data_IF_132243674941
#
_entry.id   IF_132243674941
#
_cell.length_a   1.000
_cell.length_b   1.000
_cell.length_c   1.000
_cell.angle_alpha   90.00
_cell.angle_beta   90.00
_cell.angle_gamma   90.00
#
_symmetry.space_group_name_H-M   'P 1'
#
loop_
_entity.id
_entity.type
_entity.pdbx_description
1 polymer ?
#
# COMPACT_ATOMS: atom_id res chain seq x y z
N UNK A 1 -23.02 -3.97 12.53
CA UNK A 1 -21.89 -4.97 12.64
C UNK A 1 -20.79 -4.02 12.84
N UNK A 2 -20.41 -3.83 13.79
CA UNK A 2 -19.23 -3.17 14.29
C UNK A 2 -18.64 -4.13 15.28
N UNK A 3 -18.89 -5.46 15.70
CA UNK A 3 -18.11 -6.30 16.15
C UNK A 3 -16.60 -7.00 15.54
N UNK A 4 -16.91 -7.52 14.13
CA UNK A 4 -15.65 -8.08 13.56
C UNK A 4 -14.48 -7.40 13.61
N UNK A 5 -14.86 -6.18 13.56
CA UNK A 5 -13.80 -5.10 13.11
C UNK A 5 -12.45 -4.85 14.53
N UNK A 6 -13.13 -5.25 15.76
CA UNK A 6 -12.29 -5.03 17.09
C UNK A 6 -11.41 -6.43 17.19
N UNK A 7 -12.47 -7.78 17.06
CA UNK A 7 -11.55 -8.70 16.91
C UNK A 7 -10.07 -8.86 15.98
N UNK A 8 -10.02 -8.30 14.54
CA UNK A 8 -9.30 -7.99 14.18
C UNK A 8 -8.09 -7.15 14.30
N UNK A 9 -8.28 -6.30 14.76
CA UNK A 9 -6.88 -5.18 15.73
C UNK A 9 -6.76 -5.71 16.70
N UNK A 10 -7.12 -7.34 17.24
CA UNK A 10 -6.39 -8.33 18.39
C UNK A 10 -6.49 -9.47 17.62
N UNK A 11 -5.48 -9.81 16.48
CA UNK A 11 -5.63 -11.00 16.05
C UNK A 11 -4.26 -11.58 16.80
N UNK A 12 -4.79 -12.86 17.32
CA UNK A 12 -3.27 -13.32 18.34
C UNK A 12 -2.75 -14.31 17.19
N UNK A 13 -1.54 -14.79 17.40
CA UNK A 13 -0.73 -15.79 16.18
C UNK A 13 -1.47 -16.87 15.70
N UNK A 14 -2.78 -17.54 16.49
CA UNK A 14 -3.72 -18.65 15.73
C UNK A 14 -4.30 -18.10 14.87
N UNK A 15 -5.04 -16.48 15.34
CA UNK A 15 -5.94 -15.98 14.00
C UNK A 15 -5.48 -15.63 12.61
N UNK A 16 -3.81 -15.20 13.02
CA UNK A 16 -3.00 -14.41 12.09
C UNK A 16 -2.96 -15.59 10.96
N UNK A 17 -2.45 -16.76 11.70
CA UNK A 17 -2.19 -18.10 10.82
C UNK A 17 -3.26 -18.46 9.87
N UNK A 18 -4.64 -18.54 10.62
CA UNK A 18 -5.96 -19.07 9.84
C UNK A 18 -6.40 -17.56 8.80
N UNK A 19 -5.99 -16.85 8.87
CA UNK A 19 -5.96 -15.96 8.01
C UNK A 19 -5.61 -16.10 7.12
N UNK A 20 -3.98 -15.88 6.83
CA UNK A 20 -2.95 -16.60 6.11
C UNK A 20 -3.60 -17.42 5.06
N UNK A 21 -3.98 -18.76 5.56
CA UNK A 21 -4.15 -20.28 5.40
C UNK A 21 -5.20 -20.29 4.33
N UNK A 22 -6.37 -19.02 5.10
CA UNK A 22 -7.79 -18.71 4.65
C UNK A 22 -7.42 -18.24 3.14
N UNK A 23 -6.16 -17.54 2.69
CA UNK A 23 -5.94 -16.60 1.57
C UNK A 23 -5.61 -17.48 0.76
N UNK A 24 -4.50 -18.46 1.54
CA UNK A 24 -3.48 -18.98 0.58
C UNK A 24 -4.18 -20.30 -0.15
N UNK A 25 -5.45 -20.58 0.24
CA UNK A 25 -5.99 -21.77 -0.14
C UNK A 25 -7.54 -20.66 -0.71
N UNK A 26 -7.38 -19.44 -1.43
CA UNK A 26 -8.49 -18.73 -2.43
C UNK A 26 -7.75 -19.76 -3.59
N UNK A 27 -8.44 -19.22 -4.69
CA UNK A 27 -8.81 -20.57 -5.80
C UNK A 27 -7.51 -19.47 -6.20
N UNK A 28 -6.80 -20.78 -7.14
CA UNK A 28 -5.51 -20.27 -8.26
C UNK A 28 -5.47 -19.15 -9.41
N UNK A 29 -6.52 -18.64 -9.42
CA UNK A 29 -6.77 -17.30 -10.46
C UNK A 29 -6.72 -16.11 -10.23
N UNK A 30 -6.17 -16.02 -8.73
CA UNK A 30 -5.87 -14.94 -8.15
C UNK A 30 -5.21 -14.22 -9.03
N UNK A 31 -4.63 -13.01 -9.80
CA UNK A 31 -3.41 -12.32 -10.53
C UNK A 31 -2.98 -11.58 -8.87
N UNK A 32 -3.69 -10.90 -8.08
CA UNK A 32 -3.10 -9.58 -7.55
C UNK A 32 -4.01 -9.79 -6.06
N UNK A 33 -3.63 -9.74 -5.11
CA UNK A 33 -4.23 -9.50 -3.57
C UNK A 33 -3.92 -8.24 -3.50
N UNK A 34 -5.09 -7.23 -2.91
CA UNK A 34 -5.06 -5.65 -2.60
C UNK A 34 -5.53 -6.35 -1.25
N UNK A 35 -4.31 -5.96 0.08
CA UNK A 35 -4.63 -5.79 1.76
C UNK A 35 -4.95 -4.41 1.67
N UNK A 36 -6.23 -3.71 2.36
CA UNK A 36 -6.43 -2.63 2.52
C UNK A 36 -6.23 -1.75 4.14
N UNK A 37 -5.25 -1.45 4.27
CA UNK A 37 -4.79 -1.49 5.73
C UNK A 37 -5.64 -0.15 6.53
N UNK A 38 -5.97 -0.36 7.72
CA UNK A 38 -5.80 1.28 8.45
C UNK A 38 -4.74 1.75 8.30
N UNK A 39 -4.73 3.00 8.78
CA UNK A 39 -3.46 3.98 8.74
C UNK A 39 -3.04 3.85 9.86
N UNK A 40 -1.47 4.25 10.34
CA UNK A 40 -0.71 4.15 11.27
C UNK A 40 -0.10 2.39 11.46
N UNK A 41 0.74 2.11 12.24
CA UNK A 41 1.97 1.34 12.04
C UNK A 41 1.19 0.11 13.83
N UNK A 42 0.05 -0.09 13.33
CA UNK A 42 -0.61 -1.14 14.00
C UNK A 42 -0.06 -2.37 13.77
N UNK A 43 -0.16 -3.48 15.15
CA UNK A 43 0.65 -4.38 14.79
C UNK A 43 -0.44 -5.12 13.75
N UNK A 44 -1.69 -5.45 13.50
CA UNK A 44 -1.90 -6.05 12.00
C UNK A 44 -1.95 -5.45 10.63
N UNK A 45 -1.82 -4.01 10.86
CA UNK A 45 -0.83 -3.63 9.42
C UNK A 45 0.65 -3.85 9.35
N UNK A 46 1.53 -4.19 10.26
CA UNK A 46 2.80 -4.53 10.46
C UNK A 46 2.84 -6.42 9.75
N UNK A 47 1.50 -6.77 10.49
CA UNK A 47 1.18 -8.35 10.41
C UNK A 47 1.38 -8.30 8.73
N UNK A 48 0.41 -7.66 8.12
CA UNK A 48 -0.11 -7.68 6.53
C UNK A 48 1.12 -7.30 5.36
N UNK A 49 1.57 -5.91 6.35
CA UNK A 49 2.77 -5.58 5.64
C UNK A 49 4.18 -6.88 5.51
N UNK A 50 4.15 -7.53 6.26
CA UNK A 50 5.61 -8.34 6.72
C UNK A 50 4.92 -9.93 5.35
N UNK A 51 3.52 -9.91 5.65
CA UNK A 51 3.17 -10.98 4.27
C UNK A 51 3.02 -11.32 2.84
N UNK A 52 2.88 -9.26 2.49
CA UNK A 52 2.72 -8.89 1.39
C UNK A 52 4.48 -8.85 0.61
N UNK A 53 4.15 -8.85 -0.69
CA UNK A 53 5.39 -8.94 -0.94
C UNK A 53 5.37 -7.38 -1.85
N UNK A 54 4.66 -6.31 -1.87
CA UNK A 54 4.88 -4.87 -1.28
C UNK A 54 4.11 -4.67 -0.54
N UNK A 55 4.91 -3.55 0.23
CA UNK A 55 3.95 -2.26 0.78
C UNK A 55 3.73 -0.83 0.02
N UNK A 56 2.29 -0.60 -0.28
CA UNK A 56 2.32 0.82 -0.90
C UNK A 56 2.06 1.48 0.49
N UNK A 57 2.55 2.83 0.12
CA UNK A 57 2.75 4.03 1.04
C UNK A 57 1.78 5.11 0.18
N UNK A 58 0.88 5.43 0.67
CA UNK A 58 0.26 6.59 0.37
C UNK A 58 0.02 7.77 1.16
N UNK A 59 0.81 8.53 0.65
CA UNK A 59 1.09 9.96 0.93
C UNK A 59 0.26 11.06 0.53
N UNK A 60 -0.41 12.41 1.56
CA UNK A 60 -1.11 13.48 0.89
C UNK A 60 0.14 14.59 1.33
N UNK A 61 0.12 15.87 0.76
CA UNK A 61 1.34 16.65 0.88
C UNK A 61 1.01 17.76 2.27
N UNK A 62 0.31 17.04 2.99
CA UNK A 62 0.89 17.58 4.83
C UNK A 62 1.76 16.83 6.12
N UNK A 63 2.27 17.67 6.58
CA UNK A 63 3.34 16.99 7.64
C UNK A 63 2.87 15.70 8.22
N UNK A 64 1.57 16.17 8.44
CA UNK A 64 1.13 14.63 9.43
C UNK A 64 1.31 13.53 8.67
N UNK A 65 0.71 13.37 7.52
CA UNK A 65 0.94 12.66 6.65
C UNK A 65 2.09 12.12 6.45
N UNK A 66 3.32 12.84 6.59
CA UNK A 66 4.94 12.17 6.13
C UNK A 66 5.08 11.75 7.38
N UNK A 67 4.40 12.63 8.20
CA UNK A 67 4.75 11.11 9.89
C UNK A 67 4.62 10.14 10.09
N UNK A 68 3.06 9.97 9.96
CA UNK A 68 2.40 8.69 9.56
C UNK A 68 3.15 7.77 9.05
N UNK A 69 3.74 8.37 7.79
CA UNK A 69 4.26 7.30 7.09
C UNK A 69 5.62 6.88 7.24
N UNK A 70 6.49 7.82 7.49
CA UNK A 70 8.03 7.59 8.55
C UNK A 70 7.50 6.52 9.57
N UNK A 71 6.93 7.00 10.25
CA UNK A 71 6.15 5.93 11.56
C UNK A 71 6.24 4.52 10.78
N UNK A 72 5.15 4.44 9.56
CA UNK A 72 4.98 2.73 9.44
C UNK A 72 5.63 2.52 9.10
N UNK A 73 6.90 2.79 8.11
CA UNK A 73 8.00 2.58 7.25
C UNK A 73 9.28 1.71 8.15
N UNK A 74 9.08 3.12 9.14
CA UNK A 74 10.29 2.95 10.32
C UNK A 74 9.76 1.41 10.81
N UNK A 75 8.47 1.04 11.71
CA UNK A 75 7.88 0.38 12.46
C UNK A 75 8.48 -1.37 11.35
N UNK A 76 7.51 -0.90 9.82
CA UNK A 76 7.88 -2.32 9.36
C UNK A 76 9.37 -2.44 8.87
N UNK A 77 10.10 -1.23 8.78
CA UNK A 77 11.82 -1.94 8.16
C UNK A 77 12.14 -2.83 9.58
N UNK A 78 11.93 -2.05 10.99
CA UNK A 78 12.51 -2.30 12.11
C UNK A 78 12.24 -3.88 12.78
N UNK A 79 10.97 -3.91 12.61
CA UNK A 79 9.74 -5.14 13.06
C UNK A 79 9.99 -6.25 11.93
N UNK A 80 9.65 -5.73 10.63
CA UNK A 80 9.45 -7.18 9.58
C UNK A 80 10.32 -7.13 8.62
N UNK A 81 11.62 -6.45 8.43
CA UNK A 81 12.73 -6.40 7.68
C UNK A 81 12.51 -6.40 6.28
N UNK A 82 11.48 -5.26 5.98
CA UNK A 82 10.69 -4.73 4.76
C UNK A 82 11.67 -3.52 4.57
N UNK A 83 12.25 -3.64 3.50
CA UNK A 83 13.07 -2.81 2.74
C UNK A 83 12.57 -2.15 1.58
N UNK A 84 11.64 -2.79 0.66
CA UNK A 84 11.49 -2.20 -0.66
C UNK A 84 9.87 -1.14 -0.55
N UNK A 85 9.56 -0.17 -0.61
CA UNK A 85 8.45 0.40 -0.35
C UNK A 85 7.80 0.78 -1.74
N UNK A 86 6.76 0.91 -2.18
CA UNK A 86 6.33 2.33 -3.13
C UNK A 86 5.43 3.11 -2.63
N UNK A 87 5.88 4.13 -3.22
CA UNK A 87 5.08 5.70 -2.88
C UNK A 87 3.95 6.45 -3.75
N UNK A 88 2.82 6.42 -3.02
CA UNK A 88 1.89 7.05 -4.43
C UNK A 88 2.10 8.24 -3.51
N UNK A 89 1.42 9.62 -4.12
CA UNK A 89 1.26 11.23 -3.95
C UNK A 89 0.31 11.31 -4.24
N UNK A 90 -1.12 11.49 -3.49
CA UNK A 90 -2.16 11.72 -3.34
C UNK A 90 -2.59 13.17 -3.20
N UNK A 91 -3.96 13.23 -3.70
CA UNK A 91 -4.43 14.51 -3.71
C UNK A 91 -3.38 15.56 -4.29
N UNK A 92 -2.85 15.44 -5.19
CA UNK A 92 -1.30 16.31 -5.66
C UNK A 92 -1.98 17.49 -6.87
N UNK A 93 -1.81 18.96 -6.47
CA UNK A 93 -2.11 19.90 -7.56
C UNK A 93 -1.32 19.41 -8.78
N UNK A 94 0.14 18.87 -8.87
CA UNK A 94 0.40 18.27 -10.20
C UNK A 94 1.64 17.36 -10.08
N UNK A 95 2.17 16.87 -11.61
CA UNK A 95 3.02 16.02 -11.30
C UNK A 95 4.19 16.25 -10.59
N UNK A 96 4.56 17.67 -10.78
CA UNK A 96 6.13 18.05 -10.25
C UNK A 96 5.78 18.91 -8.96
N UNK A 97 5.01 18.99 -8.43
CA UNK A 97 4.81 19.39 -7.11
C UNK A 97 4.53 17.76 -5.70
N UNK A 98 3.95 16.45 -7.05
CA UNK A 98 3.93 15.31 -6.37
C UNK A 98 5.72 14.80 -6.44
N UNK A 99 6.41 15.05 -7.43
CA UNK A 99 7.53 14.06 -7.50
C UNK A 99 8.60 15.11 -6.56
N UNK A 100 8.07 16.21 -6.49
CA UNK A 100 8.92 17.13 -5.40
C UNK A 100 8.54 16.50 -3.72
N UNK A 101 7.40 16.60 -3.70
CA UNK A 101 7.20 15.95 -2.59
C UNK A 101 7.56 14.68 -1.91
N UNK A 102 7.97 13.50 -3.43
CA UNK A 102 7.87 12.09 -2.68
C UNK A 102 9.26 12.57 -2.51
N UNK A 103 10.44 13.51 -3.22
CA UNK A 103 12.01 13.39 -3.06
C UNK A 103 12.08 13.86 -1.99
N UNK A 104 11.66 14.95 -0.91
CA UNK A 104 11.87 15.32 0.00
C UNK A 104 11.02 14.53 1.14
N UNK A 105 10.39 13.78 1.32
CA UNK A 105 10.29 12.37 2.00
C UNK A 105 11.46 11.29 2.05
N UNK A 106 11.46 10.90 0.35
CA UNK A 106 13.16 10.05 0.15
C UNK A 106 13.92 10.20 1.24
N UNK A 107 14.37 11.78 0.86
CA UNK A 107 15.29 12.15 1.65
C UNK A 107 15.45 12.29 3.23
N UNK A 108 14.18 12.31 3.70
CA UNK A 108 14.27 12.26 5.27
C UNK A 108 14.04 10.56 5.46
N UNK A 109 13.58 9.99 4.78
CA UNK A 109 13.46 8.78 5.32
C UNK A 109 14.69 7.93 5.18
N UNK A 110 15.62 8.34 3.90
CA UNK A 110 16.88 7.52 3.92
C UNK A 110 18.21 8.12 4.94
N UNK A 111 17.51 9.11 5.28
CA UNK A 111 18.64 9.50 6.06
C UNK A 111 19.24 8.79 7.36
N UNK A 112 17.56 8.28 8.07
CA UNK A 112 17.63 7.58 9.10
C UNK A 112 16.96 6.15 9.08
N UNK A 113 17.05 4.99 7.81
CA UNK A 113 16.43 4.33 7.21
C UNK A 113 17.23 3.70 6.42
N UNK A 114 17.57 2.18 6.14
CA UNK A 114 17.95 1.79 4.69
C UNK A 114 16.61 0.86 4.08
N UNK A 115 16.37 1.87 3.89
CA UNK A 115 15.28 1.50 3.12
C UNK A 115 15.32 1.96 1.70
N UNK A 116 14.53 1.37 0.41
CA UNK A 116 13.84 1.49 -0.90
C UNK A 116 12.84 2.43 -1.16
N UNK A 117 12.65 3.36 -1.59
CA UNK A 117 11.26 4.17 -1.60
C UNK A 117 11.17 3.96 -3.20
N UNK A 118 10.51 3.78 -3.80
CA UNK A 118 9.50 3.76 -4.95
C UNK A 118 8.59 4.43 -5.40
N UNK A 119 8.83 5.71 -6.51
CA UNK A 119 8.02 6.23 -6.68
C UNK A 119 7.29 5.77 -7.46
N UNK A 120 5.64 5.50 -7.16
CA UNK A 120 4.66 4.79 -8.12
C UNK A 120 4.00 6.11 -8.95
N UNK A 121 3.89 7.20 -8.28
CA UNK A 121 2.74 8.31 -8.84
C UNK A 121 2.30 8.64 -8.36
N UNK A 122 1.23 9.40 -8.97
CA UNK A 122 0.55 10.03 -8.31
C UNK A 122 -1.14 10.49 -8.59
N UNK A 123 -2.04 11.05 -7.41
CA UNK A 123 -3.39 10.72 -8.11
C UNK A 123 -3.82 12.51 -7.70
N UNK A 124 -4.51 12.96 -8.80
CA UNK A 124 -4.38 14.18 -8.35
C UNK A 124 -6.28 14.54 -7.96
N UNK A 125 -5.82 15.99 -6.86
CA UNK A 125 -7.17 16.47 -6.77
C UNK A 125 -8.08 16.20 -7.70
N UNK A 126 -9.60 15.71 -7.55
CA UNK A 126 -10.52 15.72 -9.04
C UNK A 126 -11.97 15.40 -7.81
N UNK A 127 -12.52 16.66 -8.59
CA UNK A 127 -14.16 16.33 -8.18
C UNK A 127 -14.61 14.65 -8.69
N UNK A 128 -14.28 14.38 -9.91
CA UNK A 128 -14.63 12.86 -9.82
C UNK A 128 -14.55 11.97 -9.42
N UNK A 129 -13.23 11.85 -8.63
CA UNK A 129 -13.20 10.90 -7.69
C UNK A 129 -14.73 11.62 -6.68
N UNK A 130 -14.84 12.24 -6.16
CA UNK A 130 -15.76 12.80 -5.14
C UNK A 130 -16.70 12.16 -5.52
N UNK A 131 -17.13 12.65 -6.63
CA UNK A 131 -18.42 11.98 -7.53
C UNK A 131 -18.66 10.60 -7.35
N UNK A 132 -17.51 9.67 -7.82
CA UNK A 132 -17.42 8.48 -8.01
C UNK A 132 -17.28 7.51 -6.49
N UNK A 133 -17.10 8.35 -5.56
CA UNK A 133 -17.21 7.75 -4.31
C UNK A 133 -18.60 7.92 -3.79
N UNK A 134 -19.07 9.72 -4.09
CA UNK A 134 -21.06 9.19 -3.16
C UNK A 134 -21.69 8.76 -4.48
N UNK A 135 -21.45 8.00 -5.74
CA UNK A 135 -21.96 6.86 -6.52
C UNK A 135 -21.49 5.39 -6.18
N UNK A 136 -20.53 5.16 -4.99
CA UNK A 136 -19.77 3.79 -4.95
C UNK A 136 -19.35 3.39 -6.28
N UNK A 137 -18.96 4.32 -7.02
CA UNK A 137 -18.77 3.26 -7.95
C UNK A 137 -17.16 3.85 -8.70
N UNK A 138 -16.09 2.91 -8.80
CA UNK A 138 -14.78 3.26 -9.29
C UNK A 138 -15.01 4.23 -10.47
N UNK A 139 -14.08 5.53 -9.97
CA UNK A 139 -14.24 6.36 -11.25
C UNK A 139 -13.27 5.93 -12.77
N UNK A 140 -12.27 4.56 -12.20
CA UNK A 140 -11.69 4.24 -13.51
C UNK A 140 -12.93 3.38 -14.09
N UNK A 141 -13.92 2.71 -13.87
CA UNK A 141 -14.85 2.42 -13.93
C UNK A 141 -16.14 3.21 -14.94
N UNK A 142 -16.36 4.16 -14.57
CA UNK A 142 -17.64 5.42 -14.69
C UNK A 142 -17.08 6.19 -15.33
N UNK A 143 -15.92 6.70 -15.66
CA UNK A 143 -15.20 7.50 -16.37
C UNK A 143 -13.48 7.32 -16.72
N UNK A 144 -13.34 6.25 -17.59
CA UNK A 144 -12.28 5.91 -18.08
C UNK A 144 -11.21 6.21 -18.73
N UNK A 145 -11.80 7.62 -19.52
CA UNK A 145 -10.99 8.39 -20.75
C UNK A 145 -10.64 9.75 -19.70
N UNK A 146 -10.82 9.77 -18.25
CA UNK A 146 -10.48 10.94 -17.92
C UNK A 146 -9.10 10.94 -17.23
N UNK A 147 -7.72 12.06 -17.31
CA UNK A 147 -6.85 12.24 -16.51
C UNK A 147 -6.48 11.77 -15.49
N UNK A 148 -7.35 11.43 -14.20
CA UNK A 148 -7.57 10.87 -13.36
C UNK A 148 -7.71 9.35 -13.06
N UNK A 149 -8.63 8.90 -14.11
CA UNK A 149 -8.75 7.59 -14.52
C UNK A 149 -6.72 6.94 -15.36
N UNK A 150 -6.74 7.93 -15.91
CA UNK A 150 -5.18 8.00 -16.68
C UNK A 150 -3.91 7.64 -15.40
N UNK A 151 -4.61 8.73 -14.28
CA UNK A 151 -3.33 8.89 -13.56
C UNK A 151 -3.15 7.13 -12.58
N UNK A 152 -4.63 6.42 -12.52
CA UNK A 152 -4.35 5.63 -11.82
C UNK A 152 -4.05 3.89 -12.58
N UNK A 153 -3.94 4.18 -13.92
CA UNK A 153 -3.58 3.09 -14.90
C UNK A 153 -1.87 3.33 -14.65
N UNK A 154 -1.70 4.53 -14.70
CA UNK A 154 0.04 4.43 -14.62
C UNK A 154 0.48 4.41 -13.28
N UNK A 155 -0.11 4.48 -12.38
CA UNK A 155 -0.08 4.38 -11.06
C UNK A 155 0.43 2.65 -10.65
N UNK A 156 -0.39 1.88 -11.24
CA UNK A 156 -0.57 0.35 -11.82
C UNK A 156 0.45 0.12 -12.16
N UNK A 157 0.59 0.54 -13.74
CA UNK A 157 2.41 -0.09 -14.39
C UNK A 157 3.54 0.15 -13.39
N UNK A 158 3.26 1.24 -12.81
CA UNK A 158 4.47 1.41 -12.08
C UNK A 158 4.53 0.40 -10.72
N UNK A 159 3.70 0.01 -10.32
CA UNK A 159 3.65 -0.82 -8.86
C UNK A 159 3.79 -2.50 -10.00
N UNK A 160 3.42 -2.26 -10.91
CA UNK A 160 4.24 -3.77 -11.18
C UNK A 160 5.57 -4.07 -11.65
N UNK A 161 6.73 -2.65 -11.92
CA UNK A 161 7.95 -2.37 -11.86
C UNK A 161 8.33 -2.49 -10.66
N UNK A 162 8.19 -2.38 -9.46
CA UNK A 162 8.69 -2.00 -8.24
C UNK A 162 9.36 -3.52 -8.19
N UNK A 163 10.65 -3.72 -7.58
CA UNK A 163 11.21 -4.89 -7.27
C UNK A 163 10.47 -5.36 -5.79
N UNK A 164 10.33 -6.49 -5.79
CA UNK A 164 9.62 -7.11 -4.75
C UNK A 164 11.11 -8.48 -4.26
N UNK A 165 11.05 -8.06 -3.24
CA UNK A 165 11.85 -8.76 -2.08
C UNK A 165 11.42 -9.67 -1.68
N UNK A 166 11.92 -11.00 -1.57
CA UNK A 166 11.51 -12.65 -0.75
C UNK A 166 11.84 -12.16 0.07
N UNK A 167 11.09 -11.69 1.05
CA UNK A 167 11.45 -11.77 2.65
C UNK A 167 10.83 -12.87 3.23
N UNK A 168 11.58 -13.47 3.80
CA UNK A 168 11.64 -15.41 4.41
C UNK A 168 10.76 -14.70 5.62
N UNK A 169 9.67 -15.65 5.77
CA UNK A 169 8.99 -16.08 6.87
C UNK A 169 7.46 -15.59 5.88
N UNK A 170 6.23 -15.90 7.08
CA UNK A 170 4.67 -16.04 6.96
C UNK A 170 4.54 -15.17 5.36
N UNK A 171 3.88 -16.18 4.21
CA UNK A 171 3.26 -15.39 3.04
C UNK A 171 1.80 -15.56 2.95
N UNK A 172 1.38 -14.70 1.99
CA UNK A 172 0.41 -14.92 1.37
C UNK A 172 0.41 -15.86 0.42
N UNK A 173 0.99 -16.13 -0.04
CA UNK A 173 0.92 -16.98 -1.38
C UNK A 173 2.15 -17.69 -1.10
N UNK A 174 2.79 -19.02 -0.83
CA UNK A 174 3.69 -19.55 -0.86
C UNK A 174 3.83 -19.91 -2.42
N UNK A 175 5.08 -19.47 -3.16
CA UNK A 175 5.58 -19.42 -4.43
C UNK A 175 6.07 -20.75 -4.90
N UNK A 176 6.04 -21.81 -3.83
CA UNK A 176 6.56 -22.82 -3.73
C UNK A 176 6.25 -24.05 -4.69
N UNK A 177 5.40 -23.68 -5.33
CA UNK A 177 4.58 -24.24 -6.94
C UNK A 177 4.04 -23.56 -8.12
N UNK A 178 5.60 -22.65 -8.83
CA UNK A 178 5.24 -22.49 -10.15
C UNK A 178 6.10 -22.93 -10.60
N UNK A 179 6.18 -24.56 -11.24
CA UNK A 179 6.95 -24.73 -12.24
C UNK A 179 6.39 -24.44 -14.22
#
# INVERSE_FOLDING_TARGET
GGSGLTELLNLNNHHRHQILSGISNLDQDIDYLIVDCPAGAADSTLFFASASDLVVVVLVEEPTSFLDAYALIKAANLETGVKNFAVIVNMADSKSVAKSSFEKFREIVMRFLDVNLHYAGMIPHSKEIKHAVARRKPVTIEQPNTLVSGSFTEVAKRLLKVPTAKIEGLKFFDNAGVK
#
